data_IF_401456263261
#
_entry.id   IF_401456263261
#
_cell.length_a   1.000
_cell.length_b   1.000
_cell.length_c   1.000
_cell.angle_alpha   90.00
_cell.angle_beta   90.00
_cell.angle_gamma   90.00
#
_symmetry.space_group_name_H-M   'P 1'
#
loop_
_entity.id
_entity.type
_entity.pdbx_description
1 polymer ?
#
# COMPACT_ATOMS: atom_id res chain seq x y z
N UNK A 1 1.91 -14.12 -13.12
CA UNK A 1 0.05 -14.33 -13.09
C UNK A 1 -0.43 -14.12 -14.81
N UNK A 2 -1.28 -14.55 -15.06
CA UNK A 2 -1.83 -14.87 -16.52
C UNK A 2 -3.58 -14.18 -16.07
N UNK A 3 -3.83 -12.33 -16.33
CA UNK A 3 -4.87 -11.58 -16.13
C UNK A 3 -6.17 -12.68 -17.23
N UNK A 4 -6.95 -13.21 -16.09
CA UNK A 4 -7.68 -14.07 -17.49
C UNK A 4 -9.20 -13.36 -18.10
N UNK A 5 -8.97 -11.98 -17.70
CA UNK A 5 -10.01 -11.29 -18.63
C UNK A 5 -9.23 -10.37 -19.79
N UNK A 6 -7.99 -9.88 -19.38
CA UNK A 6 -6.85 -9.22 -20.44
C UNK A 6 -6.14 -10.05 -21.26
N UNK A 7 -5.70 -11.49 -20.72
CA UNK A 7 -4.39 -12.38 -20.70
C UNK A 7 -3.71 -11.50 -21.10
N UNK A 8 -3.35 -10.55 -20.40
CA UNK A 8 -1.79 -9.79 -20.14
C UNK A 8 -0.97 -10.72 -18.80
N UNK A 9 0.27 -11.19 -19.35
CA UNK A 9 1.21 -11.85 -18.17
C UNK A 9 2.00 -10.81 -17.76
N UNK A 10 1.55 -10.85 -16.15
CA UNK A 10 2.32 -9.96 -15.17
C UNK A 10 3.25 -10.49 -14.53
N UNK A 11 4.49 -10.17 -14.36
CA UNK A 11 5.33 -10.46 -13.84
C UNK A 11 5.17 -10.55 -11.85
N UNK A 12 5.82 -11.47 -11.40
CA UNK A 12 5.91 -11.37 -10.25
C UNK A 12 6.72 -10.67 -9.53
N UNK A 13 6.44 -9.80 -8.30
CA UNK A 13 6.79 -8.99 -7.55
C UNK A 13 8.34 -9.37 -6.74
N UNK A 14 9.81 -9.26 -6.99
CA UNK A 14 10.83 -9.60 -6.18
C UNK A 14 10.21 -9.66 -4.64
N UNK A 15 10.60 -10.67 -4.27
CA UNK A 15 10.63 -11.40 -2.76
C UNK A 15 10.76 -10.26 -2.01
N UNK A 16 11.83 -9.18 -2.08
CA UNK A 16 12.20 -8.48 -0.92
C UNK A 16 10.58 -7.14 -0.76
N UNK A 17 9.99 -7.00 -2.14
CA UNK A 17 8.78 -6.24 -2.21
C UNK A 17 7.81 -6.70 -1.50
N UNK A 18 7.73 -8.11 -2.15
CA UNK A 18 6.15 -8.90 -1.76
C UNK A 18 6.73 -9.14 -0.23
N UNK A 19 7.61 -9.43 0.72
CA UNK A 19 8.30 -9.21 1.79
C UNK A 19 7.59 -7.89 2.80
N UNK A 20 7.48 -6.83 2.04
CA UNK A 20 7.93 -5.28 2.85
C UNK A 20 6.40 -5.42 2.67
N UNK A 21 5.35 -5.36 1.83
CA UNK A 21 3.84 -5.32 1.86
C UNK A 21 3.17 -6.36 2.61
N UNK A 22 3.70 -7.97 3.27
CA UNK A 22 3.57 -8.79 4.20
C UNK A 22 3.76 -7.97 5.48
N UNK A 23 5.52 -7.46 5.68
CA UNK A 23 5.26 -6.57 7.01
C UNK A 23 4.48 -5.55 7.36
N UNK A 24 3.93 -4.47 6.32
CA UNK A 24 2.86 -3.50 6.37
C UNK A 24 1.82 -4.53 7.26
N UNK A 25 0.89 -5.10 6.71
CA UNK A 25 0.09 -6.24 6.96
C UNK A 25 0.21 -6.95 8.63
N UNK A 26 1.37 -7.17 9.06
CA UNK A 26 2.31 -7.87 9.83
C UNK A 26 2.28 -6.59 10.99
N UNK A 27 2.43 -5.91 11.01
CA UNK A 27 2.88 -4.12 11.93
C UNK A 27 1.68 -3.12 12.26
N UNK A 28 0.70 -3.08 10.91
CA UNK A 28 -0.76 -2.23 10.82
C UNK A 28 -2.12 -2.85 10.95
N UNK A 29 -2.40 -2.66 11.71
CA UNK A 29 -3.72 -3.36 12.27
C UNK A 29 -5.01 -3.03 11.39
N UNK A 30 -4.79 -1.69 10.41
CA UNK A 30 -5.66 -1.05 9.39
C UNK A 30 -5.27 -1.17 8.48
N UNK A 31 -5.95 -1.67 7.11
CA UNK A 31 -5.88 -1.61 5.97
C UNK A 31 -5.42 -0.34 5.12
N UNK A 32 -6.13 0.32 5.80
CA UNK A 32 -6.39 2.12 5.26
C UNK A 32 -4.92 2.64 5.06
N UNK A 33 -4.39 2.48 5.93
CA UNK A 33 -3.05 2.70 6.33
C UNK A 33 -1.53 2.02 5.41
N UNK A 34 -1.85 1.21 4.68
CA UNK A 34 -0.90 -0.05 4.40
C UNK A 34 -0.51 0.85 2.80
N UNK A 35 0.42 0.67 2.67
CA UNK A 35 1.36 0.82 1.34
C UNK A 35 1.63 -0.41 0.43
N UNK A 36 0.82 -0.18 -0.40
CA UNK A 36 1.24 -1.26 -1.68
C UNK A 36 2.16 -1.36 -2.35
N UNK A 37 3.68 -1.56 -1.94
CA UNK A 37 4.97 -1.48 -2.58
C UNK A 37 4.80 -2.26 -4.07
N UNK A 38 3.86 -3.54 -3.99
CA UNK A 38 4.10 -4.74 -4.95
C UNK A 38 3.42 -3.92 -5.93
N UNK A 39 2.16 -2.81 -5.98
CA UNK A 39 1.42 -1.77 -6.88
C UNK A 39 2.53 -0.90 -7.42
N UNK A 40 3.32 -0.53 -6.13
CA UNK A 40 4.17 0.80 -7.00
C UNK A 40 5.29 0.25 -7.91
N UNK A 41 5.90 -0.85 -7.68
CA UNK A 41 6.55 -1.96 -8.11
C UNK A 41 5.73 -2.23 -10.10
N UNK A 42 4.84 -2.70 -9.72
CA UNK A 42 4.58 -3.09 -10.74
C UNK A 42 4.09 -2.05 -11.89
N UNK A 43 3.52 -0.72 -11.64
CA UNK A 43 3.24 0.21 -12.11
C UNK A 43 4.72 1.29 -12.98
N UNK A 44 5.43 0.71 -12.31
CA UNK A 44 7.20 0.94 -12.71
C UNK A 44 7.63 0.02 -13.73
N UNK A 45 7.16 -0.91 -13.60
CA UNK A 45 7.38 -2.09 -14.59
C UNK A 45 7.09 -2.37 -15.84
N UNK A 46 5.15 -2.05 -15.37
CA UNK A 46 4.92 -1.42 -16.63
C UNK A 46 5.18 -0.50 -17.67
N UNK A 47 5.29 0.34 -16.84
CA UNK A 47 5.93 1.64 -17.78
C UNK A 47 7.07 1.41 -18.28
N UNK A 48 7.74 0.50 -18.18
CA UNK A 48 8.92 0.06 -18.89
C UNK A 48 10.23 0.61 -17.77
N UNK A 49 10.27 1.22 -17.33
CA UNK A 49 11.41 2.28 -16.37
C UNK A 49 12.84 0.70 -15.95
N UNK A 50 12.35 -0.55 -15.50
CA UNK A 50 13.29 -1.34 -15.15
C UNK A 50 14.35 -1.26 -16.55
N UNK A 51 13.84 -1.48 -17.93
CA UNK A 51 14.93 -1.53 -19.13
C UNK A 51 15.50 -0.47 -19.18
N UNK A 52 15.40 0.57 -18.99
CA UNK A 52 15.83 2.31 -19.03
C UNK A 52 16.54 2.36 -18.12
N UNK A 53 16.24 1.74 -16.86
CA UNK A 53 17.17 1.76 -15.61
C UNK A 53 18.52 0.80 -15.69
N UNK A 54 18.45 0.00 -16.56
CA UNK A 54 19.52 -0.96 -16.70
C UNK A 54 20.40 -0.56 -17.33
N UNK A 55 19.75 0.41 -18.66
CA UNK A 55 20.84 0.55 -19.63
C UNK A 55 21.91 1.74 -18.78
N UNK A 56 21.03 2.58 -18.00
CA UNK A 56 21.67 3.87 -17.61
C UNK A 56 22.40 2.92 -16.35
N UNK A 57 22.24 2.58 -15.69
CA UNK A 57 23.17 1.31 -14.87
C UNK A 57 24.32 1.04 -15.15
N UNK A 58 24.38 0.94 -16.72
CA UNK A 58 25.72 -0.07 -17.70
C UNK A 58 26.28 1.38 -17.85
N UNK A 59 26.03 2.79 -17.59
CA UNK A 59 26.75 3.84 -17.93
C UNK A 59 26.17 4.00 -19.29
N UNK A 60 24.88 4.24 -20.23
CA UNK A 60 24.52 4.22 -21.35
C UNK A 60 23.94 5.24 -21.12
N UNK A 61 23.77 6.02 -22.08
CA UNK A 61 23.66 7.55 -22.25
C UNK A 61 22.09 7.77 -23.28
N UNK A 62 21.14 8.54 -22.81
CA UNK A 62 19.65 8.26 -23.14
C UNK A 62 19.26 10.15 -23.59
N UNK A 63 18.61 10.05 -24.35
CA UNK A 63 18.38 10.92 -25.14
C UNK A 63 16.80 11.45 -25.23
N UNK A 64 15.68 12.84 -25.19
CA UNK A 64 14.99 12.86 -25.13
C UNK A 64 13.94 12.15 -26.54
N UNK A 65 14.62 11.83 -28.00
CA UNK A 65 14.38 11.12 -28.71
C UNK A 65 14.11 9.36 -28.67
N UNK A 66 14.85 8.93 -27.60
CA UNK A 66 15.34 7.17 -27.35
C UNK A 66 13.91 6.38 -27.63
N UNK A 67 13.61 5.69 -28.55
CA UNK A 67 12.50 5.15 -28.57
C UNK A 67 11.72 4.39 -26.94
N UNK A 68 12.64 3.77 -26.09
CA UNK A 68 12.27 3.48 -24.99
C UNK A 68 11.08 4.59 -24.00
N UNK A 69 12.18 5.82 -24.24
CA UNK A 69 11.25 6.82 -23.13
C UNK A 69 10.05 7.44 -24.10
N UNK A 70 10.04 7.44 -25.65
CA UNK A 70 8.67 7.95 -25.99
C UNK A 70 7.69 6.83 -25.69
N UNK A 71 7.84 5.60 -26.28
CA UNK A 71 6.90 4.55 -25.54
C UNK A 71 6.46 4.63 -24.12
N UNK A 72 7.23 4.75 -22.52
CA UNK A 72 6.82 5.02 -21.43
C UNK A 72 6.32 6.20 -21.69
N UNK A 73 6.29 7.68 -22.19
CA UNK A 73 5.63 8.54 -22.40
C UNK A 73 4.50 8.52 -22.85
N UNK A 74 4.12 8.02 -24.15
CA UNK A 74 3.09 7.26 -24.54
C UNK A 74 2.06 6.55 -23.58
N UNK A 75 2.62 5.62 -22.88
CA UNK A 75 1.87 4.35 -21.80
C UNK A 75 1.62 5.29 -20.87
N UNK A 76 2.17 6.74 -20.09
CA UNK A 76 2.08 6.96 -19.37
C UNK A 76 1.12 8.60 -19.40
N UNK A 77 0.82 8.83 -20.27
CA UNK A 77 0.19 9.69 -20.98
C UNK A 77 -1.05 8.51 -21.09
N UNK A 78 -1.71 7.62 -21.30
CA UNK A 78 -2.80 6.72 -21.94
C UNK A 78 -3.20 6.38 -20.61
N UNK A 79 -2.05 6.47 -19.13
CA UNK A 79 -2.51 5.24 -17.99
C UNK A 79 -2.90 6.58 -16.74
N UNK A 80 -2.98 8.02 -17.23
CA UNK A 80 -2.19 9.14 -16.29
C UNK A 80 -3.03 9.11 -14.94
N UNK A 81 -4.83 8.29 -14.88
CA UNK A 81 -5.09 8.26 -13.71
C UNK A 81 -4.63 7.75 -12.80
N UNK A 82 -4.20 5.93 -13.14
CA UNK A 82 -3.39 5.26 -12.58
C UNK A 82 -2.68 5.76 -12.08
N UNK A 83 -1.75 6.28 -12.73
CA UNK A 83 -0.14 6.72 -12.09
C UNK A 83 -0.45 7.62 -11.04
N UNK A 84 -1.46 8.78 -11.13
CA UNK A 84 -1.61 9.60 -10.04
C UNK A 84 -1.99 9.25 -8.83
N UNK A 85 -2.85 7.62 -9.04
CA UNK A 85 -2.92 7.01 -7.74
C UNK A 85 -2.27 6.33 -7.22
N UNK A 86 -1.46 5.76 -7.87
CA UNK A 86 -0.28 4.73 -7.54
C UNK A 86 1.20 5.13 -7.21
N UNK A 87 1.41 5.91 -8.09
CA UNK A 87 2.60 6.45 -7.98
C UNK A 87 2.74 8.38 -7.68
N UNK A 88 1.70 8.77 -7.52
CA UNK A 88 1.62 10.23 -6.38
C UNK A 88 2.07 11.03 -7.29
N UNK A 89 1.91 10.84 -7.91
CA UNK A 89 2.65 12.71 -9.16
C UNK A 89 1.54 12.28 -10.62
N UNK A 90 1.39 13.78 -10.69
CA UNK A 90 0.82 14.05 -11.96
C UNK A 90 1.38 14.18 -13.11
N UNK A 91 0.91 13.83 -13.79
CA UNK A 91 1.27 14.11 -16.02
C UNK A 91 0.88 14.82 -16.35
N UNK A 92 1.54 15.59 -16.73
CA UNK A 92 0.73 17.03 -17.57
C UNK A 92 0.85 16.40 -19.24
N UNK A 93 -0.04 16.51 -19.82
CA UNK A 93 -0.25 16.15 -21.08
C UNK A 93 0.44 16.48 -22.06
N UNK A 94 1.06 17.72 -21.90
CA UNK A 94 2.43 17.72 -22.47
C UNK A 94 3.97 17.51 -21.57
N UNK A 95 3.43 16.70 -21.31
CA UNK A 95 4.91 15.72 -20.42
C UNK A 95 6.16 15.49 -21.93
N UNK A 96 7.21 16.06 -21.28
CA UNK A 96 8.43 15.51 -22.04
C UNK A 96 9.11 14.26 -21.77
N UNK A 97 9.41 13.58 -22.17
CA UNK A 97 10.10 12.05 -22.04
C UNK A 97 10.85 12.27 -21.03
N UNK A 98 11.95 12.65 -20.85
CA UNK A 98 12.96 13.31 -19.82
C UNK A 98 12.34 13.74 -18.83
N UNK A 99 11.35 14.58 -18.68
CA UNK A 99 10.75 14.74 -17.13
C UNK A 99 10.42 13.71 -16.80
N UNK A 100 9.50 12.89 -17.29
CA UNK A 100 9.12 12.03 -16.99
C UNK A 100 10.16 11.18 -16.71
N UNK A 101 10.93 10.76 -17.23
CA UNK A 101 12.15 10.10 -16.67
C UNK A 101 12.90 10.35 -15.11
N UNK A 102 13.09 11.67 -15.44
CA UNK A 102 13.71 12.09 -14.21
C UNK A 102 12.99 12.70 -13.07
N UNK A 103 11.67 12.42 -12.91
CA UNK A 103 10.60 12.30 -11.74
C UNK A 103 10.36 11.03 -11.22
N UNK A 104 10.90 9.52 -12.33
CA UNK A 104 10.90 8.38 -11.76
C UNK A 104 12.15 8.47 -11.07
N UNK A 105 12.91 8.55 -11.75
CA UNK A 105 14.75 8.43 -11.18
C UNK A 105 14.45 9.19 -9.73
N UNK A 106 14.11 10.38 -9.38
CA UNK A 106 14.03 11.19 -8.73
C UNK A 106 13.50 10.47 -7.23
N UNK A 107 11.82 9.77 -7.95
CA UNK A 107 11.74 8.64 -7.04
C UNK A 107 12.21 7.70 -6.15
N UNK A 108 13.55 7.35 -7.07
CA UNK A 108 14.01 6.01 -6.45
C UNK A 108 15.01 6.71 -5.70
N UNK A 109 15.50 7.88 -5.74
CA UNK A 109 16.43 8.96 -4.80
C UNK A 109 17.31 8.89 -5.60
N UNK A 110 18.05 8.57 -6.62
CA UNK A 110 19.26 8.79 -7.73
C UNK A 110 18.74 10.45 -8.48
N UNK A 111 19.77 11.05 -9.22
CA UNK A 111 20.13 12.01 -9.75
C UNK A 111 20.84 11.94 -11.39
N UNK A 112 19.80 12.61 -12.19
CA UNK A 112 20.54 12.86 -13.50
C UNK A 112 21.33 13.97 -13.62
N UNK A 113 22.40 13.67 -14.62
CA UNK A 113 23.09 14.73 -14.88
C UNK A 113 23.06 14.86 -16.73
N UNK A 114 23.03 16.31 -16.88
CA UNK A 114 22.78 15.89 -18.89
C UNK A 114 24.16 16.75 -19.33
N UNK A 115 24.59 16.50 -20.25
CA UNK A 115 25.98 16.89 -20.95
C UNK A 115 25.52 16.90 -22.52
N UNK A 116 25.72 18.30 -23.19
CA UNK A 116 25.43 18.77 -25.00
C UNK A 116 26.39 17.99 -25.87
N UNK A 117 26.46 17.08 -26.20
CA UNK A 117 27.26 16.81 -27.78
C UNK A 117 26.84 17.26 -28.71
N UNK A 118 27.81 17.43 -30.00
CA UNK A 118 27.89 18.20 -31.26
C UNK A 118 28.62 19.06 -31.39
N UNK A 119 28.36 20.23 -32.44
CA UNK A 119 28.90 21.22 -33.17
C UNK A 119 27.61 22.19 -32.78
N UNK A 120 28.30 23.21 -33.24
CA UNK A 120 27.20 24.44 -33.35
C UNK A 120 25.85 24.26 -34.30
N UNK A 121 24.71 24.23 -33.65
CA UNK A 121 23.53 23.56 -34.72
C UNK A 121 22.70 22.35 -34.52
N UNK A 122 24.04 21.47 -33.89
CA UNK A 122 23.29 20.18 -33.65
C UNK A 122 23.64 19.44 -32.60
N UNK A 123 23.28 20.62 -31.09
CA UNK A 123 23.68 20.26 -29.64
C UNK A 123 22.85 19.31 -29.32
N UNK A 124 22.90 17.74 -28.91
CA UNK A 124 21.56 17.30 -28.53
C UNK A 124 21.91 16.80 -26.83
N UNK A 125 21.06 17.10 -26.32
CA UNK A 125 21.21 16.71 -24.63
C UNK A 125 20.78 14.97 -24.23
N UNK A 126 22.41 14.72 -24.18
CA UNK A 126 22.52 13.44 -23.34
C UNK A 126 22.44 13.72 -21.78
N UNK A 127 21.76 12.11 -21.18
CA UNK A 127 21.25 12.03 -19.71
C UNK A 127 21.68 10.46 -19.46
N UNK A 128 22.76 11.32 -18.63
CA UNK A 128 23.27 10.14 -17.56
C UNK A 128 23.02 9.64 -15.88
N UNK A 129 23.30 8.56 -15.19
CA UNK A 129 23.12 8.93 -13.89
C UNK A 129 24.68 9.98 -13.61
N UNK A 130 24.24 10.14 -12.07
CA UNK A 130 25.41 10.66 -11.64
C UNK A 130 26.39 9.95 -10.62
N UNK A 131 27.23 10.07 -10.85
CA UNK A 131 28.71 8.86 -10.50
C UNK A 131 28.41 8.38 -9.34
N UNK A 132 28.51 10.41 -8.45
CA UNK A 132 28.48 10.39 -6.82
C UNK A 132 27.13 9.68 -6.43
N UNK A 133 25.91 10.02 -6.81
CA UNK A 133 24.77 9.71 -5.96
C UNK A 133 25.03 7.78 -6.22
N UNK A 134 24.90 7.31 -7.98
CA UNK A 134 25.12 6.27 -7.73
C UNK A 134 26.31 5.07 -7.16
N UNK A 135 27.25 5.74 -7.09
CA UNK A 135 27.96 4.81 -5.84
C UNK A 135 27.24 5.32 -4.70
N UNK A 136 27.35 5.95 -4.08
CA UNK A 136 27.04 6.18 -2.85
C UNK A 136 25.24 4.76 -2.54
N UNK A 137 23.99 5.53 -3.76
CA UNK A 137 23.61 4.29 -3.46
C UNK A 137 23.63 2.66 -3.43
N UNK A 138 24.71 2.23 -4.23
CA UNK A 138 25.44 1.08 -4.44
C UNK A 138 25.95 0.49 -2.61
N UNK A 139 26.79 1.50 -2.57
CA UNK A 139 27.08 1.50 -0.82
C UNK A 139 26.26 1.38 0.17
N UNK A 140 24.71 1.84 0.58
CA UNK A 140 23.95 1.65 1.18
C UNK A 140 22.67 0.30 0.89
N UNK A 141 22.95 0.35 -0.66
CA UNK A 141 22.61 -0.93 -0.66
C UNK A 141 23.31 -2.01 -0.27
N UNK A 142 24.56 -2.35 -0.64
CA UNK A 142 25.36 -3.32 -0.08
C UNK A 142 25.38 -3.34 1.56
N UNK A 143 25.62 -2.51 2.08
CA UNK A 143 25.41 -2.42 3.37
C UNK A 143 24.07 -2.81 4.33
N UNK A 144 22.60 -2.47 3.18
CA UNK A 144 21.46 -3.05 3.79
C UNK A 144 21.16 -4.09 3.05
N UNK A 145 21.95 -4.92 3.03
CA UNK A 145 22.12 -6.38 2.39
C UNK A 145 22.65 -7.19 3.41
N UNK A 146 23.99 -6.87 3.99
CA UNK A 146 24.59 -7.16 4.64
C UNK A 146 23.90 -7.19 6.00
N UNK A 147 23.09 -6.15 6.54
CA UNK A 147 22.43 -6.36 7.73
C UNK A 147 20.97 -7.11 7.60
N UNK A 148 20.75 -7.63 6.32
CA UNK A 148 19.53 -8.24 6.14
C UNK A 148 20.07 -9.84 6.54
N UNK A 149 20.98 -9.85 6.14
CA UNK A 149 21.84 -11.63 5.93
C UNK A 149 22.25 -11.82 7.58
N UNK A 150 22.75 -10.56 8.39
CA UNK A 150 23.35 -11.09 10.07
C UNK A 150 21.79 -10.89 10.58
N UNK A 151 21.24 -10.14 10.34
CA UNK A 151 19.72 -10.75 10.87
C UNK A 151 18.86 -12.02 10.61
N UNK A 152 18.77 -12.24 9.54
CA UNK A 152 18.45 -13.90 9.18
C UNK A 152 19.56 -14.82 9.95
N UNK A 153 21.23 -14.91 9.72
CA UNK A 153 21.66 -15.96 10.93
C UNK A 153 21.35 -15.55 11.76
N UNK A 154 21.44 -14.68 12.53
CA UNK A 154 20.96 -14.24 14.05
C UNK A 154 20.07 -15.29 14.29
N UNK A 155 18.98 -14.61 13.54
CA UNK A 155 17.51 -15.57 13.24
C UNK A 155 17.50 -17.21 13.76
N UNK A 156 18.33 -17.79 12.58
CA UNK A 156 18.47 -18.85 12.73
C UNK A 156 19.11 -19.36 13.64
N UNK A 157 20.31 -19.22 14.54
CA UNK A 157 21.22 -19.33 15.42
C UNK A 157 20.49 -19.60 16.80
N UNK A 158 19.31 -18.65 17.33
CA UNK A 158 18.45 -18.46 17.93
C UNK A 158 17.88 -19.64 18.02
N UNK A 159 17.33 -19.90 16.70
CA UNK A 159 16.03 -21.05 16.59
C UNK A 159 16.79 -22.65 17.10
N UNK A 160 18.07 -22.76 16.49
CA UNK A 160 18.73 -23.75 16.74
C UNK A 160 18.97 -23.76 18.19
N UNK A 161 19.31 -23.03 19.09
CA UNK A 161 19.73 -22.72 20.42
C UNK A 161 18.71 -23.18 21.09
N UNK A 162 17.28 -22.57 20.56
CA UNK A 162 16.14 -23.06 21.41
C UNK A 162 15.84 -23.96 21.48
N UNK A 163 16.33 -25.37 19.89
CA UNK A 163 15.37 -26.26 19.77
C UNK A 163 16.17 -27.59 20.58
N UNK A 164 17.85 -27.12 20.54
CA UNK A 164 18.80 -27.38 21.53
C UNK A 164 18.41 -27.93 23.05
N UNK A 165 17.95 -26.63 23.20
CA UNK A 165 18.00 -25.99 24.59
C UNK A 165 16.65 -27.18 25.43
N UNK A 166 15.58 -27.03 23.76
CA UNK A 166 14.09 -27.89 24.17
C UNK A 166 14.74 -29.06 23.94
N UNK A 167 15.37 -29.66 23.51
CA UNK A 167 15.65 -31.46 23.26
C UNK A 167 16.70 -31.84 24.65
N UNK A 168 17.13 -30.71 25.23
CA UNK A 168 18.12 -31.06 26.20
C UNK A 168 17.13 -31.30 27.15
N UNK A 169 15.93 -29.85 28.14
CA UNK A 169 15.67 -30.03 28.97
C UNK A 169 14.28 -31.05 28.76
N UNK A 170 14.12 -31.83 27.45
CA UNK A 170 13.30 -32.88 27.80
C UNK A 170 14.28 -33.95 27.89
N UNK A 171 15.51 -34.27 27.54
CA UNK A 171 16.16 -35.69 27.81
C UNK A 171 16.28 -35.50 29.55
N UNK A 172 16.71 -34.49 29.93
CA UNK A 172 17.38 -34.32 31.29
C UNK A 172 16.35 -34.81 32.06
N UNK A 173 14.95 -33.84 32.20
CA UNK A 173 13.60 -33.95 33.05
C UNK A 173 12.65 -34.86 32.57
N UNK A 174 13.06 -35.46 31.25
CA UNK A 174 11.58 -36.70 30.89
C UNK A 174 10.37 -35.49 30.73
N UNK A 175 10.21 -34.11 30.58
CA UNK A 175 8.68 -33.40 30.13
C UNK A 175 8.85 -33.27 28.83
N UNK A 176 8.05 -34.26 28.25
CA UNK A 176 7.42 -34.70 26.55
C UNK A 176 7.12 -32.92 26.35
N UNK A 177 7.67 -32.30 25.40
CA UNK A 177 7.62 -30.79 24.79
C UNK A 177 5.88 -30.83 25.09
N UNK A 178 5.93 -29.59 25.76
CA UNK A 178 4.33 -29.05 25.69
C UNK A 178 3.90 -28.47 24.76
N UNK A 179 2.68 -29.53 24.52
CA UNK A 179 2.15 -29.54 23.25
C UNK A 179 1.83 -27.74 22.68
N UNK A 180 1.61 -27.81 21.30
CA UNK A 180 2.15 -26.52 21.30
C UNK A 180 0.76 -25.62 21.46
N UNK A 181 0.13 -26.29 21.80
CA UNK A 181 -1.16 -25.52 22.60
C UNK A 181 -1.10 -25.02 24.19
N UNK A 182 0.01 -25.13 24.73
CA UNK A 182 0.37 -24.54 26.16
C UNK A 182 0.00 -22.43 25.67
N UNK A 183 -1.25 -22.72 26.17
CA UNK A 183 -1.30 -20.78 26.14
C UNK A 183 -0.17 -20.05 27.20
N UNK A 184 0.51 -19.35 26.57
CA UNK A 184 1.83 -18.55 27.40
C UNK A 184 0.86 -17.66 27.96
N UNK A 185 0.92 -17.91 29.61
CA UNK A 185 0.52 -16.52 30.47
C UNK A 185 0.10 -15.06 29.55
N UNK A 186 -0.75 -14.29 29.48
CA UNK A 186 -0.58 -13.07 28.90
C UNK A 186 0.27 -12.00 29.36
N UNK A 187 1.65 -11.30 28.86
CA UNK A 187 2.05 -10.21 29.84
C UNK A 187 0.64 -8.78 29.45
N UNK A 188 0.63 -8.36 30.53
CA UNK A 188 -0.23 -7.59 31.06
C UNK A 188 -0.06 -6.56 30.57
N UNK A 189 -1.99 -6.28 30.10
CA UNK A 189 -1.95 -5.22 28.99
C UNK A 189 -3.79 -5.95 28.59
N UNK A 190 -3.99 -5.43 29.49
CA UNK A 190 -6.03 -5.19 29.67
C UNK A 190 -7.38 -5.94 29.06
N UNK A 191 -7.88 -6.67 30.43
CA UNK A 191 -9.33 -6.78 30.17
C UNK A 191 -9.78 -7.72 29.91
N UNK A 192 -10.45 -8.86 30.28
CA UNK A 192 -11.40 -9.64 30.37
C UNK A 192 -11.75 -11.07 30.13
N UNK A 193 -12.27 -12.06 31.13
CA UNK A 193 -12.18 -13.57 30.21
C UNK A 193 -13.90 -13.79 29.84
N UNK A 194 -13.94 -15.16 29.16
CA UNK A 194 -15.08 -16.02 29.58
C UNK A 194 -15.13 -17.38 28.77
N UNK A 195 -15.08 -18.25 29.45
CA UNK A 195 -15.56 -19.54 29.71
C UNK A 195 -15.37 -20.10 28.35
N UNK A 196 -15.20 -21.64 28.73
CA UNK A 196 -15.58 -22.84 28.64
C UNK A 196 -14.99 -23.81 27.16
N UNK A 197 -14.98 -25.18 27.56
CA UNK A 197 -13.95 -26.25 26.34
C UNK A 197 -14.55 -27.28 25.53
N UNK A 198 -15.45 -27.02 24.32
CA UNK A 198 -15.65 -28.14 24.01
C UNK A 198 -14.64 -29.38 23.33
N UNK A 199 -14.64 -30.34 23.44
CA UNK A 199 -13.91 -31.53 23.48
C UNK A 199 -14.43 -32.00 21.97
N UNK A 200 -13.51 -32.69 21.33
CA UNK A 200 -13.46 -33.72 20.61
C UNK A 200 -12.54 -34.08 20.04
N UNK A 201 -12.19 -35.30 19.72
CA UNK A 201 -11.31 -36.57 19.26
C UNK A 201 -10.98 -36.56 18.00
N UNK A 202 -9.31 -37.03 17.70
CA UNK A 202 -8.19 -36.75 16.74
C UNK A 202 -9.43 -38.27 15.69
N UNK A 203 -9.39 -38.00 14.37
CA UNK A 203 -8.67 -38.76 13.24
C UNK A 203 -8.82 -37.54 12.12
N UNK A 204 -7.96 -38.58 11.23
CA UNK A 204 -7.63 -37.76 10.03
C UNK A 204 -7.59 -37.73 8.85
N UNK A 205 -7.08 -37.25 7.45
CA UNK A 205 -6.76 -37.32 6.18
C UNK A 205 -7.55 -35.66 5.61
N UNK A 206 -7.04 -35.72 4.80
CA UNK A 206 -7.02 -35.30 3.33
C UNK A 206 -7.13 -33.60 3.00
N UNK A 207 -6.67 -33.32 1.88
CA UNK A 207 -6.84 -31.64 1.29
C UNK A 207 -7.75 -31.50 0.84
N UNK A 208 -8.65 -30.51 1.19
CA UNK A 208 -9.56 -29.86 0.16
C UNK A 208 -9.51 -28.05 0.70
N UNK A 209 -9.71 -27.54 -0.66
CA UNK A 209 -9.61 -25.92 -0.82
C UNK A 209 -11.14 -25.65 -0.23
N UNK A 210 -11.48 -25.31 0.59
CA UNK A 210 -12.14 -24.44 1.26
C UNK A 210 -12.00 -24.11 3.04
N UNK A 211 -11.96 -22.82 2.97
CA UNK A 211 -12.51 -22.08 4.48
C UNK A 211 -11.61 -20.64 4.36
N UNK A 212 -11.74 -19.55 3.77
CA UNK A 212 -11.50 -18.16 4.27
C UNK A 212 -12.58 -17.30 4.68
N UNK A 213 -13.64 -18.40 5.18
CA UNK A 213 -15.13 -17.82 6.02
C UNK A 213 -14.80 -17.24 7.46
N UNK A 214 -14.01 -18.01 8.46
CA UNK A 214 -14.32 -18.52 9.43
C UNK A 214 -13.34 -17.65 10.64
N UNK A 215 -12.51 -16.48 9.47
CA UNK A 215 -11.40 -15.75 10.56
C UNK A 215 -11.88 -14.11 10.30
N UNK A 216 -13.23 -13.83 9.62
CA UNK A 216 -14.11 -13.15 9.53
C UNK A 216 -14.88 -12.30 10.63
N UNK A 217 -15.70 -13.03 11.07
CA UNK A 217 -15.99 -12.54 12.17
C UNK A 217 -15.14 -12.03 13.31
N UNK A 218 -13.77 -11.96 13.43
CA UNK A 218 -13.41 -11.45 15.03
C UNK A 218 -12.30 -10.48 14.17
N UNK A 219 -12.00 -10.27 13.25
CA UNK A 219 -11.55 -8.57 12.70
C UNK A 219 -12.93 -7.80 12.43
N UNK A 220 -14.09 -8.41 12.44
CA UNK A 220 -15.51 -7.46 12.45
C UNK A 220 -15.57 -6.97 13.87
N UNK A 221 -15.68 -7.87 14.89
CA UNK A 221 -15.68 -7.88 16.22
C UNK A 221 -14.49 -6.26 17.10
N UNK A 222 -13.05 -6.61 16.47
CA UNK A 222 -12.27 -5.31 16.46
C UNK A 222 -12.80 -4.02 15.91
N UNK A 223 -13.51 -3.64 14.78
CA UNK A 223 -13.88 -3.01 13.87
C UNK A 223 -14.68 -2.05 14.51
N UNK A 224 -15.93 -2.67 15.22
CA UNK A 224 -17.03 -2.16 15.76
C UNK A 224 -16.64 -0.91 16.64
N UNK A 225 -15.49 -0.46 17.42
CA UNK A 225 -15.67 0.66 18.51
C UNK A 225 -15.04 1.55 17.22
N UNK A 226 -14.30 1.57 16.23
CA UNK A 226 -14.20 2.35 15.12
C UNK A 226 -15.20 2.61 13.96
N UNK A 227 -15.89 1.83 14.03
CA UNK A 227 -17.65 2.26 13.43
C UNK A 227 -18.48 2.79 14.00
N UNK A 228 -18.48 2.75 15.41
CA UNK A 228 -19.44 3.53 16.28
C UNK A 228 -18.71 5.17 16.27
N UNK A 229 -17.15 5.05 16.35
CA UNK A 229 -16.45 6.24 16.73
C UNK A 229 -16.70 7.08 15.46
N UNK A 230 -16.73 6.36 14.07
CA UNK A 230 -17.12 7.29 12.79
C UNK A 230 -18.27 7.29 12.94
N UNK A 231 -19.48 6.86 13.13
CA UNK A 231 -21.11 7.16 13.45
C UNK A 231 -21.20 8.20 14.04
N UNK A 232 -20.77 8.38 15.24
CA UNK A 232 -20.82 9.61 15.96
C UNK A 232 -20.54 10.75 15.70
N UNK A 233 -19.06 10.56 15.05
CA UNK A 233 -18.60 11.73 14.37
C UNK A 233 -19.74 12.54 13.16
N UNK A 234 -20.03 11.29 12.31
CA UNK A 234 -20.98 12.32 11.22
C UNK A 234 -22.26 12.49 11.93
N UNK A 235 -22.98 12.11 13.01
CA UNK A 235 -23.93 12.59 13.44
C UNK A 235 -23.68 13.50 14.43
N UNK A 236 -22.88 14.10 14.99
CA UNK A 236 -22.08 15.52 15.40
C UNK A 236 -21.83 16.09 14.45
N UNK A 237 -20.97 16.17 13.49
CA UNK A 237 -20.82 16.99 12.12
C UNK A 237 -22.41 17.63 11.81
N UNK A 238 -23.50 16.14 11.38
CA UNK A 238 -24.84 16.48 10.58
C UNK A 238 -25.49 18.21 11.80
N UNK A 239 -25.47 17.34 12.98
CA UNK A 239 -26.04 18.19 14.04
C UNK A 239 -25.55 19.71 14.52
N UNK A 240 -24.17 20.36 14.09
CA UNK A 240 -23.56 21.25 14.21
C UNK A 240 -24.15 21.48 12.43
N UNK A 241 -24.09 21.33 11.21
CA UNK A 241 -24.54 22.14 10.04
C UNK A 241 -26.10 22.30 10.20
N UNK A 242 -26.76 21.66 10.85
CA UNK A 242 -28.18 22.01 11.25
C UNK A 242 -28.64 23.11 11.97
N UNK A 243 -27.92 23.28 12.93
CA UNK A 243 -27.72 24.39 13.78
C UNK A 243 -27.36 25.49 13.57
N UNK A 244 -26.12 25.46 12.28
CA UNK A 244 -26.12 26.60 11.80
C UNK A 244 -26.95 26.97 10.55
N UNK A 245 -27.32 26.55 10.45
CA UNK A 245 -28.66 26.07 9.68
C UNK A 245 -29.91 27.30 10.04
N UNK A 246 -30.06 26.89 11.27
CA UNK A 246 -31.35 27.28 11.85
C UNK A 246 -30.56 28.77 12.43
N UNK A 247 -29.34 29.04 12.62
CA UNK A 247 -28.85 30.53 12.66
C UNK A 247 -28.84 31.30 11.96
N UNK A 248 -28.33 30.62 10.67
CA UNK A 248 -28.50 31.54 9.38
C UNK A 248 -30.34 32.15 8.88
N UNK A 249 -31.22 30.87 9.03
CA UNK A 249 -32.57 31.15 8.76
C UNK A 249 -32.96 32.60 9.68
N UNK A 250 -32.93 32.21 11.39
CA UNK A 250 -33.19 32.93 11.82
C UNK A 250 -32.70 34.69 11.48
N UNK A 251 -31.36 34.49 10.86
CA UNK A 251 -30.33 36.65 10.94
C UNK A 251 -31.31 36.86 9.58
N UNK A 252 -31.77 36.02 8.85
CA UNK A 252 -32.28 36.40 7.19
C UNK A 252 -33.57 37.20 7.46
N UNK A 253 -33.50 38.91 7.40
CA UNK A 253 -34.56 39.72 7.76
C UNK A 253 -35.42 39.74 6.57
N UNK A 254 -35.12 39.16 5.16
CA UNK A 254 -35.85 39.47 4.27
C UNK A 254 -37.23 38.15 3.98
N UNK A 255 -38.48 37.95 4.43
CA UNK A 255 -39.61 36.91 3.84
C UNK A 255 -38.90 36.12 2.61
N UNK A 256 -38.57 36.93 1.15
CA UNK A 256 -38.44 36.42 0.40
C UNK A 256 -37.01 35.73 -0.04
N UNK A 257 -36.11 35.87 0.59
CA UNK A 257 -34.64 35.70 0.78
C UNK A 257 -35.17 34.38 1.50
N UNK A 258 -35.80 33.78 2.86
CA UNK A 258 -36.24 32.77 3.39
C UNK A 258 -36.84 31.58 2.24
N UNK A 259 -37.63 32.13 1.32
CA UNK A 259 -38.22 31.35 0.26
C UNK A 259 -37.41 30.12 -0.75
N UNK A 260 -36.46 31.46 -0.62
CA UNK A 260 -35.45 30.98 -1.84
C UNK A 260 -34.31 29.60 -1.28
N UNK A 261 -33.93 30.11 0.19
CA UNK A 261 -32.96 29.10 0.82
C UNK A 261 -33.73 28.21 1.42
N UNK A 262 -35.26 28.09 1.74
CA UNK A 262 -35.72 27.05 1.94
C UNK A 262 -35.49 26.17 0.51
N UNK A 263 -36.01 26.56 -0.53
CA UNK A 263 -35.93 25.69 -1.29
C UNK A 263 -34.93 25.12 -2.17
N UNK A 264 -33.87 25.88 -2.12
CA UNK A 264 -32.68 25.55 -2.09
C UNK A 264 -32.10 23.92 -0.95
N UNK A 265 -32.39 24.34 0.22
CA UNK A 265 -32.47 23.65 1.29
C UNK A 265 -33.01 22.07 1.05
N UNK A 266 -34.67 21.96 0.44
CA UNK A 266 -35.11 21.25 0.31
C UNK A 266 -34.29 20.50 -1.22
N UNK A 267 -34.46 20.90 -1.57
CA UNK A 267 -33.40 20.30 -3.08
C UNK A 267 -32.03 19.33 -2.62
N UNK A 268 -31.34 20.20 -1.70
CA UNK A 268 -30.44 19.70 -1.51
C UNK A 268 -30.73 18.06 -0.42
N UNK A 269 -31.59 18.47 0.80
CA UNK A 269 -31.94 16.81 1.28
C UNK A 269 -32.41 16.08 0.59
N UNK A 270 -33.72 16.33 -0.42
CA UNK A 270 -33.56 15.22 -1.30
C UNK A 270 -32.55 14.98 -2.18
N UNK A 271 -31.51 15.74 -2.73
CA UNK A 271 -30.19 15.03 -3.15
C UNK A 271 -29.16 13.90 -2.39
N UNK A 272 -29.18 14.28 -0.81
CA UNK A 272 -28.18 14.12 0.00
C UNK A 272 -29.02 12.46 0.80
N UNK A 273 -30.34 12.27 1.03
CA UNK A 273 -31.55 11.19 0.55
C UNK A 273 -30.94 9.89 -0.05
N UNK A 274 -30.81 10.41 -1.30
CA UNK A 274 -30.60 9.80 -2.73
C UNK A 274 -28.84 8.77 -2.70
N UNK A 275 -28.32 9.48 -2.11
CA UNK A 275 -26.68 9.17 -1.78
C UNK A 275 -26.62 8.34 -0.80
N UNK A 276 -27.91 8.30 0.10
CA UNK A 276 -27.61 7.33 1.30
C UNK A 276 -28.37 6.08 1.33
N UNK A 277 -29.38 6.00 0.26
CA UNK A 277 -30.24 5.22 0.19
C UNK A 277 -29.37 4.28 -1.30
N UNK A 278 -28.63 4.95 -2.13
CA UNK A 278 -27.47 3.62 -2.74
C UNK A 278 -26.48 3.52 -2.29
N UNK A 279 -26.19 3.49 -1.29
CA UNK A 279 -24.74 3.12 -0.43
C UNK A 279 -25.37 1.75 0.15
N UNK A 280 -26.34 1.55 0.57
CA UNK A 280 -27.64 0.78 1.53
C UNK A 280 -27.86 -0.75 0.40
N UNK A 281 -28.04 -0.51 -0.86
CA UNK A 281 -28.54 -0.88 -1.74
C UNK A 281 -27.33 -2.03 -2.90
N UNK A 282 -26.46 -1.71 -2.76
CA UNK A 282 -25.41 -2.42 -3.65
C UNK A 282 -24.54 -3.58 -2.80
N UNK A 283 -24.99 -3.39 -1.33
CA UNK A 283 -23.75 -4.74 -0.52
C UNK A 283 -24.78 -5.30 0.04
N UNK A 284 -25.72 -5.96 -0.61
CA UNK A 284 -26.76 -7.38 0.10
C UNK A 284 -26.29 -7.84 -1.27
#
# INVERSE_FOLDING_TARGET
>A
MIDPTTGKKYPAPPKIVAQRDLKERDNLPLCMDWHNYSGLWLARHVLGLPKVLSRLLAGEEVTATDPDLVKMTEMALATRAHIKAILGFTISPKCTPIWLLSTLIDQLGLKMTSRRKGGKGLQVRYYSLTVEDLSFAIDVLQYRERQREEKELKERERLSKERIHQAMMQTQYGIDPPNPSVVTPPQKGDIYPLDEPLTTENEPVEIEETEYKDSLPKTLSKLKPCWELLEEVIKGGREVINQMMVMLLANSGGQKEKMVLQHQLFDWLIRSRKLTTLTLSENI
#
